data_IF_196246873846
#
_entry.id   IF_196246873846
#
_cell.length_a   1.000
_cell.length_b   1.000
_cell.length_c   1.000
_cell.angle_alpha   90.00
_cell.angle_beta   90.00
_cell.angle_gamma   90.00
#
_symmetry.space_group_name_H-M   'P 1'
#
loop_
_entity.id
_entity.type
_entity.pdbx_description
1 polymer ?
#
# COMPACT_ATOMS: atom_id res chain seq x y z
N UNK A 1 16.46 -2.39 5.19
CA UNK A 1 16.18 -3.77 3.70
C UNK A 1 15.21 -4.02 3.79
N UNK A 2 13.95 -4.20 3.36
CA UNK A 2 12.72 -3.37 2.72
C UNK A 2 11.75 -3.82 1.93
N UNK A 3 11.50 -4.79 3.09
CA UNK A 3 10.68 -6.01 2.44
C UNK A 3 9.18 -5.12 2.19
N UNK A 4 8.21 -5.75 1.16
CA UNK A 4 6.92 -5.53 1.26
C UNK A 4 6.43 -5.79 2.71
N UNK A 5 5.15 -4.38 3.18
CA UNK A 5 5.14 -4.73 4.89
C UNK A 5 3.67 -5.94 4.46
N UNK A 6 2.91 -5.97 3.29
CA UNK A 6 1.95 -7.34 3.09
C UNK A 6 2.37 -8.30 2.77
N UNK A 7 3.07 -8.46 1.62
CA UNK A 7 3.41 -10.09 1.61
C UNK A 7 4.98 -10.14 1.57
N UNK A 8 5.67 -9.93 2.43
CA UNK A 8 7.18 -10.00 2.70
C UNK A 8 8.58 -9.94 1.10
N UNK A 9 7.82 -9.72 0.22
CA UNK A 9 8.61 -9.80 -1.22
C UNK A 9 9.79 -8.77 -0.60
N UNK A 10 10.62 -9.22 -1.09
CA UNK A 10 12.06 -8.41 -0.58
C UNK A 10 12.11 -6.88 -2.43
N UNK A 11 12.49 -6.07 -1.68
CA UNK A 11 12.52 -4.74 -2.96
C UNK A 11 13.96 -5.27 -3.74
N UNK A 12 13.54 -5.15 -5.25
CA UNK A 12 14.35 -5.06 -6.22
C UNK A 12 14.29 -3.68 -6.66
N UNK A 13 15.39 -3.37 -7.35
CA UNK A 13 15.55 -2.16 -7.70
C UNK A 13 14.46 -1.61 -9.20
N UNK A 14 14.13 -2.51 -9.66
CA UNK A 14 13.13 -2.30 -10.80
C UNK A 14 12.04 -2.29 -10.66
N UNK A 15 11.13 -2.45 -9.18
CA UNK A 15 9.99 -2.57 -8.75
C UNK A 15 9.20 -1.01 -8.18
N UNK A 16 8.04 -0.88 -8.61
CA UNK A 16 7.73 0.30 -8.36
C UNK A 16 7.08 0.24 -6.38
N UNK A 17 7.20 1.37 -5.59
CA UNK A 17 7.26 0.90 -4.24
C UNK A 17 6.89 1.77 -3.33
N UNK A 18 5.79 2.13 -2.49
CA UNK A 18 5.07 3.03 -2.12
C UNK A 18 5.72 2.83 -0.54
N UNK A 19 5.75 3.90 0.16
CA UNK A 19 6.20 4.38 1.36
C UNK A 19 5.02 5.41 1.96
N UNK A 20 4.67 5.41 3.20
CA UNK A 20 3.51 6.42 3.68
C UNK A 20 3.15 7.15 3.20
N UNK A 21 4.24 8.08 3.37
CA UNK A 21 4.23 9.63 3.24
C UNK A 21 3.75 9.52 1.46
N UNK A 22 4.43 8.86 0.46
CA UNK A 22 3.75 8.65 -0.72
C UNK A 22 2.29 7.95 -1.12
N UNK A 23 2.11 7.16 -0.45
CA UNK A 23 0.37 7.00 -0.20
C UNK A 23 -0.99 7.84 0.46
N UNK A 24 -0.20 8.52 1.45
CA UNK A 24 -0.96 10.08 1.73
C UNK A 24 -1.04 10.89 0.80
N UNK A 25 0.06 11.18 -0.26
CA UNK A 25 -0.02 12.19 -0.95
C UNK A 25 -0.73 11.71 -2.25
N UNK A 26 -1.02 10.48 -2.37
CA UNK A 26 -1.88 10.28 -3.57
C UNK A 26 -2.79 9.43 -3.89
N UNK A 27 -3.04 9.09 -2.46
CA UNK A 27 -4.48 8.14 -2.13
C UNK A 27 -5.32 8.98 -1.59
N UNK A 28 -7.04 9.26 -1.82
CA UNK A 28 -8.15 9.38 -0.81
C UNK A 28 -7.82 9.00 1.02
N UNK A 29 -8.59 9.36 1.41
CA UNK A 29 -8.77 9.61 2.89
C UNK A 29 -9.38 8.09 3.13
N UNK A 30 -10.12 6.99 2.26
CA UNK A 30 -10.64 6.33 2.07
C UNK A 30 -10.26 5.20 2.14
N UNK A 31 -9.12 4.96 1.01
CA UNK A 31 -7.82 4.31 0.58
C UNK A 31 -6.30 4.22 1.99
N UNK A 32 -6.71 5.62 2.84
CA UNK A 32 -5.42 5.98 3.49
C UNK A 32 -5.82 5.15 4.89
N UNK A 33 -7.86 5.40 4.96
CA UNK A 33 -7.81 4.69 6.07
C UNK A 33 -8.06 2.94 6.10
N UNK A 34 -7.53 2.14 5.21
CA UNK A 34 -7.15 1.09 5.03
C UNK A 34 -6.65 0.63 6.23
N UNK A 35 -7.21 -1.00 6.37
CA UNK A 35 -6.39 -1.15 7.83
C UNK A 35 -4.71 -1.67 7.79
N UNK A 36 -4.54 -1.79 6.48
CA UNK A 36 -3.48 -1.90 6.40
C UNK A 36 -2.30 -1.02 5.68
N UNK A 37 -3.01 0.28 5.42
CA UNK A 37 -2.82 1.51 5.55
C UNK A 37 -2.49 2.27 6.31
N UNK A 38 -2.93 2.21 7.16
CA UNK A 38 -3.26 2.52 8.27
C UNK A 38 -1.85 2.28 9.61
N UNK A 39 -1.64 0.94 9.34
CA UNK A 39 -0.77 -0.16 10.04
C UNK A 39 0.24 0.55 9.92
N UNK A 40 0.61 0.75 8.62
CA UNK A 40 2.22 1.05 7.94
C UNK A 40 2.82 1.93 9.19
N UNK A 41 4.04 2.33 9.11
CA UNK A 41 4.83 2.95 9.76
C UNK A 41 5.51 3.68 8.67
N UNK A 42 6.17 5.16 9.19
CA UNK A 42 6.89 5.92 7.83
C UNK A 42 8.29 5.18 7.42
N UNK A 43 8.89 4.07 8.31
CA UNK A 43 9.57 3.34 7.51
C UNK A 43 9.35 1.97 6.82
N UNK A 44 8.20 1.72 6.96
CA UNK A 44 7.17 0.61 6.45
C UNK A 44 7.40 1.00 4.70
N UNK A 45 7.68 0.03 3.27
CA UNK A 45 7.00 0.09 2.07
C UNK A 45 6.12 -1.37 1.71
N UNK A 46 5.53 -0.73 0.76
CA UNK A 46 4.59 -1.99 0.32
C UNK A 46 5.37 -1.67 -1.14
N UNK A 47 5.03 -2.93 -1.94
CA UNK A 47 5.07 -3.02 -3.28
C UNK A 47 4.16 -2.27 -4.14
N UNK A 48 3.76 -2.28 -5.24
CA UNK A 48 2.80 -1.93 -6.00
C UNK A 48 1.48 -2.83 -6.87
N UNK A 49 2.49 -4.42 -6.41
CA UNK A 49 1.08 -5.20 -6.39
C UNK A 49 -0.34 -5.14 -4.80
N UNK A 50 0.45 -5.44 -4.38
CA UNK A 50 -0.19 -5.01 -2.96
C UNK A 50 -1.25 -3.71 -2.77
N UNK A 51 -0.90 -2.66 -2.93
CA UNK A 51 -1.50 -1.45 -3.42
C UNK A 51 -2.53 -1.78 -4.53
N UNK A 52 -2.31 -2.48 -5.22
CA UNK A 52 -3.61 -2.59 -6.40
C UNK A 52 -4.37 -3.55 -6.10
N UNK A 53 -4.01 -4.85 -5.16
CA UNK A 53 -4.89 -5.87 -4.35
C UNK A 53 -6.07 -4.86 -3.26
N UNK A 54 -5.38 -3.80 -2.97
CA UNK A 54 -5.55 -3.39 -1.92
C UNK A 54 -6.56 -2.15 -2.31
N UNK A 55 -6.41 -1.16 -3.57
CA UNK A 55 -7.21 -0.62 -4.35
C UNK A 55 -8.60 -1.59 -4.82
N UNK A 56 -8.53 -2.62 -5.45
CA UNK A 56 -9.81 -3.38 -5.79
C UNK A 56 -10.31 -4.00 -4.26
N UNK A 57 -9.60 -4.31 -3.27
CA UNK A 57 -10.68 -4.27 -2.29
C UNK A 57 -11.92 -3.46 -1.77
N UNK A 58 -11.15 -2.26 -1.78
CA UNK A 58 -11.78 -1.03 -1.85
C UNK A 58 -13.04 -0.80 -2.54
N UNK A 59 -12.66 -0.95 -3.68
CA UNK A 59 -13.82 -0.60 -4.87
C UNK A 59 -14.45 -1.36 -5.39
N UNK A 60 -14.42 -3.14 -4.55
CA UNK A 60 -15.17 -3.94 -4.32
C UNK A 60 -16.09 -3.63 -3.25
N UNK A 61 -15.77 -3.29 -2.23
CA UNK A 61 -16.75 -2.62 -1.57
C UNK A 61 -17.93 -1.51 -1.70
N UNK A 62 -17.42 -0.81 -2.27
CA UNK A 62 -17.99 0.19 -2.93
C UNK A 62 -19.50 -0.15 -3.72
N UNK A 63 -19.08 -1.29 -4.09
CA UNK A 63 -20.49 -1.58 -4.95
C UNK A 63 -21.37 -3.03 -4.87
N UNK A 64 -20.98 -2.83 -3.38
CA UNK A 64 -21.92 -3.59 -2.20
C UNK A 64 -22.63 -2.22 -1.92
#
# INVERSE_FOLDING_TARGET
MGNCFVCGKKKLDYEVWWNKLAVGITYDSEFQNNEIICSMSEKSMICHKCIKEIEKSIEEKKKR
#
